data_IF_912585268553
#
_entry.id   IF_912585268553
#
_cell.length_a   1.000
_cell.length_b   1.000
_cell.length_c   1.000
_cell.angle_alpha   90.00
_cell.angle_beta   90.00
_cell.angle_gamma   90.00
#
_symmetry.space_group_name_H-M   'P 1'
#
loop_
_entity.id
_entity.type
_entity.pdbx_description
1 polymer ?
#
# COMPACT_ATOMS: atom_id res chain seq x y z
N UNK A 1 11.73 -7.06 -0.15
CA UNK A 1 12.01 -5.73 -0.93
C UNK A 1 11.24 -4.98 -1.50
N UNK A 2 10.33 -4.14 -0.58
CA UNK A 2 9.62 -3.03 -0.73
C UNK A 2 10.12 -1.40 -0.78
N UNK A 3 10.50 -0.99 -1.97
CA UNK A 3 10.33 0.71 -1.26
C UNK A 3 9.84 1.26 -2.83
N UNK A 4 10.31 1.16 -4.47
CA UNK A 4 9.44 1.70 -5.06
C UNK A 4 8.31 1.41 -5.33
N UNK A 5 7.69 0.20 -4.74
CA UNK A 5 5.94 0.22 -5.15
C UNK A 5 5.39 0.92 -3.98
N UNK A 6 5.76 0.99 -2.55
CA UNK A 6 5.27 2.38 -1.72
C UNK A 6 5.36 3.75 -1.76
N UNK A 7 6.39 3.85 -2.56
CA UNK A 7 6.82 5.24 -2.50
C UNK A 7 5.89 5.27 -3.83
N UNK A 8 5.69 5.27 -4.83
CA UNK A 8 4.49 5.02 -6.22
C UNK A 8 3.18 5.30 -5.80
N UNK A 9 2.90 4.35 -4.91
CA UNK A 9 1.39 4.46 -4.25
C UNK A 9 1.24 5.74 -3.63
N UNK A 10 2.48 6.17 -2.42
CA UNK A 10 2.25 7.48 -1.78
C UNK A 10 2.68 8.82 -2.48
N UNK A 11 3.12 8.92 -3.33
CA UNK A 11 2.93 9.90 -4.08
C UNK A 11 1.93 10.15 -5.03
N UNK A 12 1.66 9.16 -5.74
CA UNK A 12 0.64 9.50 -6.65
C UNK A 12 -0.73 9.15 -6.37
N UNK A 13 -1.08 8.23 -5.04
CA UNK A 13 -2.24 8.53 -4.92
C UNK A 13 -2.56 9.66 -3.11
N UNK A 14 -1.85 9.27 -2.51
CA UNK A 14 -2.25 10.02 -0.72
C UNK A 14 -1.83 11.29 -1.09
N UNK A 15 -0.52 11.85 -1.80
CA UNK A 15 0.26 13.54 -2.93
C UNK A 15 -0.60 13.93 -3.40
N UNK A 16 -1.21 12.84 -4.39
CA UNK A 16 -1.91 13.47 -5.82
C UNK A 16 -0.74 13.88 -6.55
N UNK A 17 0.64 13.69 -6.78
CA UNK A 17 1.53 14.30 -7.41
C UNK A 17 1.20 13.19 -8.90
N UNK A 18 1.61 14.17 -10.26
CA UNK A 18 1.81 13.79 -11.67
C UNK A 18 2.94 12.87 -11.56
N UNK A 19 3.15 11.90 -12.72
CA UNK A 19 3.97 10.91 -12.82
C UNK A 19 5.49 11.99 -13.06
N UNK A 20 5.37 12.95 -13.75
CA UNK A 20 6.49 13.20 -13.80
C UNK A 20 7.47 14.15 -12.34
N UNK A 21 6.45 14.60 -11.45
CA UNK A 21 6.75 14.94 -10.18
C UNK A 21 7.23 13.62 -9.49
N UNK A 22 6.54 12.75 -9.61
CA UNK A 22 6.92 11.34 -8.96
C UNK A 22 8.52 10.85 -9.20
N UNK A 23 8.16 10.94 -10.55
CA UNK A 23 9.77 10.74 -11.30
C UNK A 23 11.04 11.00 -10.34
N UNK A 24 11.02 12.75 -10.64
CA UNK A 24 11.80 13.60 -10.42
C UNK A 24 12.53 13.28 -8.50
N UNK A 25 10.81 13.21 -7.77
CA UNK A 25 11.29 12.86 -6.27
C UNK A 25 11.54 11.46 -6.41
N UNK A 26 11.25 10.37 -7.15
CA UNK A 26 11.66 8.94 -6.96
C UNK A 26 13.52 9.12 -7.30
N UNK A 27 14.21 9.68 -8.37
CA UNK A 27 15.30 9.41 -8.80
C UNK A 27 16.50 10.59 -7.69
N UNK A 28 15.41 11.60 -6.91
CA UNK A 28 16.27 12.54 -5.59
C UNK A 28 16.49 11.28 -4.13
N UNK A 29 15.38 10.45 -4.31
CA UNK A 29 15.09 9.75 -2.91
C UNK A 29 15.87 8.28 -3.61
N UNK A 30 16.25 7.67 -4.70
CA UNK A 30 16.94 6.19 -5.02
C UNK A 30 18.02 6.29 -4.12
N UNK A 31 18.87 6.61 -4.24
CA UNK A 31 20.13 6.95 -3.17
C UNK A 31 20.41 7.10 -1.83
N UNK A 32 19.37 7.08 -1.25
CA UNK A 32 18.87 7.30 -0.06
C UNK A 32 17.97 6.17 0.42
N UNK A 33 17.01 5.42 0.09
CA UNK A 33 15.92 4.72 -0.19
C UNK A 33 16.92 3.43 0.06
N UNK A 34 17.86 3.18 -1.05
CA UNK A 34 17.94 1.83 -1.72
C UNK A 34 19.52 1.54 -1.06
N UNK A 35 19.58 1.07 0.18
CA UNK A 35 21.01 0.66 0.76
C UNK A 35 22.25 0.05 0.01
N UNK A 36 21.72 -0.85 -1.34
CA UNK A 36 22.67 -1.17 -2.37
C UNK A 36 22.95 0.11 -3.01
N UNK A 37 24.43 0.41 -3.36
CA UNK A 37 24.44 1.53 -4.17
C UNK A 37 24.70 1.32 -5.65
N UNK A 38 24.85 0.11 -6.06
CA UNK A 38 24.81 -0.54 -7.05
C UNK A 38 23.17 -0.50 -7.48
N UNK A 39 22.78 -0.94 -6.92
CA UNK A 39 21.19 -0.94 -7.36
C UNK A 39 20.45 0.70 -6.85
N UNK A 40 20.90 1.24 -6.19
CA UNK A 40 20.55 2.89 -6.12
C UNK A 40 20.97 3.59 -7.51
N UNK A 41 22.24 3.39 -7.95
CA UNK A 41 22.28 3.86 -9.29
C UNK A 41 21.32 3.53 -10.58
N UNK A 42 21.08 2.00 -10.63
CA UNK A 42 19.94 1.52 -11.78
C UNK A 42 18.61 2.07 -11.39
N UNK A 43 18.05 2.41 -10.32
CA UNK A 43 16.85 2.75 -9.91
C UNK A 43 16.65 4.33 -9.82
N UNK A 44 17.96 4.91 -9.51
CA UNK A 44 18.08 6.69 -9.86
C UNK A 44 18.28 6.97 -11.69
N UNK A 45 18.31 6.15 -12.41
CA UNK A 45 17.84 6.27 -13.98
C UNK A 45 16.96 5.27 -14.44
N UNK A 46 15.97 4.73 -13.23
CA UNK A 46 14.93 3.95 -13.89
C UNK A 46 14.03 4.90 -15.04
N UNK A 47 13.20 4.57 -15.72
CA UNK A 47 12.72 5.76 -16.62
C UNK A 47 11.13 5.79 -16.25
N UNK A 48 10.32 6.31 -16.46
CA UNK A 48 8.65 6.89 -16.72
C UNK A 48 7.97 4.91 -16.44
N UNK A 49 8.76 4.66 -17.94
CA UNK A 49 7.96 3.32 -18.22
C UNK A 49 8.07 2.21 -16.95
N UNK A 50 9.61 2.21 -16.86
CA UNK A 50 10.09 1.04 -15.54
C UNK A 50 9.16 1.57 -14.33
N UNK A 51 9.17 2.90 -13.77
CA UNK A 51 8.46 3.08 -12.67
C UNK A 51 6.54 2.71 -12.61
N UNK A 52 6.35 2.74 -13.76
CA UNK A 52 4.27 2.43 -14.27
C UNK A 52 4.77 1.64 -14.60
N UNK A 53 5.46 0.14 -14.96
CA UNK A 53 5.42 -1.26 -14.68
C UNK A 53 5.30 -1.49 -13.04
N UNK A 54 6.27 -1.14 -12.20
CA UNK A 54 5.79 -1.23 -10.80
C UNK A 54 4.35 -1.17 -10.25
N UNK A 55 4.38 0.39 -10.38
CA UNK A 55 3.01 1.22 -10.08
C UNK A 55 1.85 -0.09 -10.31
N UNK A 56 1.48 -0.32 -12.06
CA UNK A 56 0.45 -1.76 -12.38
C UNK A 56 0.78 -2.61 -11.37
N UNK A 57 1.50 -3.44 -11.25
CA UNK A 57 2.07 -4.23 -10.91
C UNK A 57 1.09 -4.91 -9.44
N UNK A 58 1.66 -3.18 -8.82
CA UNK A 58 0.42 -3.17 -7.61
C UNK A 58 -0.52 -3.22 -7.32
N UNK A 59 -1.19 -2.48 -8.18
CA UNK A 59 -2.72 -2.38 -7.89
C UNK A 59 -3.67 -3.74 -8.27
N UNK A 60 -3.12 -4.49 -8.44
CA UNK A 60 -3.81 -6.09 -8.69
C UNK A 60 -4.62 -6.41 -7.84
N UNK A 61 -4.56 -6.30 -6.40
CA UNK A 61 -4.38 -6.62 -5.04
C UNK A 61 -5.01 -5.73 -4.37
N UNK A 62 -6.11 -5.37 -3.61
CA UNK A 62 -6.47 -4.30 -2.34
C UNK A 62 -6.76 -4.31 -1.63
N UNK A 63 -6.80 -4.36 -0.32
CA UNK A 63 -7.60 -4.43 0.95
C UNK A 63 -9.09 -3.67 0.49
N UNK A 64 -10.27 -4.64 0.70
CA UNK A 64 -11.90 -3.91 0.48
C UNK A 64 -12.15 -3.53 2.04
N UNK A 65 -12.43 -2.45 1.83
CA UNK A 65 -12.78 -0.90 2.92
C UNK A 65 -14.75 -1.00 2.38
N UNK A 66 -15.05 -1.46 3.65
CA UNK A 66 -16.42 -1.30 3.93
C UNK A 66 -16.52 0.66 3.77
N UNK A 67 -17.70 1.71 3.73
CA UNK A 67 -18.08 2.83 3.62
C UNK A 67 -17.39 3.57 4.59
N UNK A 68 -16.98 3.31 6.15
CA UNK A 68 -16.43 3.49 6.88
C UNK A 68 -14.74 3.50 7.11
N UNK A 69 -14.43 3.01 6.18
CA UNK A 69 -12.62 2.64 5.76
C UNK A 69 -12.09 1.59 6.26
N UNK A 70 -13.36 0.68 6.96
CA UNK A 70 -12.81 -0.62 7.85
C UNK A 70 -12.53 -1.91 7.23
N UNK A 71 -11.99 -2.76 7.59
CA UNK A 71 -11.29 -3.85 6.85
C UNK A 71 -12.56 -4.70 6.68
N UNK A 72 -12.89 -5.48 5.25
CA UNK A 72 -13.27 -6.42 5.58
C UNK A 72 -12.67 -7.73 5.57
N UNK A 73 -13.27 -8.79 5.89
CA UNK A 73 -12.56 -10.22 6.53
C UNK A 73 -14.02 -11.21 5.41
N UNK A 74 -13.30 -12.16 5.17
CA UNK A 74 -13.52 -13.65 4.52
C UNK A 74 -14.15 -14.16 5.63
N UNK A 75 -15.13 -15.23 5.69
CA UNK A 75 -15.42 -15.87 6.02
C UNK A 75 -14.24 -17.10 7.29
N UNK A 76 -13.29 -17.29 7.22
CA UNK A 76 -12.05 -17.80 7.22
C UNK A 76 -10.99 -17.04 8.33
N UNK A 77 -11.74 -15.57 8.35
CA UNK A 77 -11.22 -14.54 9.25
C UNK A 77 -9.87 -13.42 8.45
N UNK A 78 -9.75 -14.34 7.21
CA UNK A 78 -8.93 -13.68 6.45
C UNK A 78 -9.35 -11.94 5.98
N UNK A 79 -8.46 -10.93 5.39
CA UNK A 79 -8.49 -9.75 5.25
C UNK A 79 -9.38 -10.19 3.56
N UNK A 80 -10.27 -9.80 3.45
CA UNK A 80 -10.78 -9.63 1.68
C UNK A 80 -10.16 -8.79 1.18
N UNK A 81 -9.76 -9.15 0.06
CA UNK A 81 -8.74 -8.27 -1.62
C UNK A 81 -9.51 -8.49 -2.55
N UNK A 82 -9.43 -7.54 -3.08
CA UNK A 82 -10.49 -7.00 -4.70
C UNK A 82 -9.17 -6.92 -5.39
N UNK A 83 -9.51 -7.70 -6.68
CA UNK A 83 -8.84 -7.19 -7.71
C UNK A 83 -8.70 -5.99 -8.38
N UNK A 84 -8.12 -5.11 -8.63
CA UNK A 84 -8.41 -3.74 -9.08
C UNK A 84 -7.96 -3.54 -10.25
N UNK A 85 -8.51 -3.87 -11.64
CA UNK A 85 -8.04 -3.42 -12.39
C UNK A 85 -7.48 -2.37 -12.86
N UNK A 86 -6.49 -1.29 -12.90
CA UNK A 86 -6.12 0.16 -12.63
C UNK A 86 -6.95 0.86 -14.17
N UNK A 87 -6.56 0.12 -15.56
CA UNK A 87 -7.72 0.32 -16.40
C UNK A 87 -9.01 1.07 -16.60
N UNK A 88 -9.77 0.41 -15.48
CA UNK A 88 -11.17 -0.06 -15.48
C UNK A 88 -11.32 1.16 -14.48
N UNK A 89 -10.71 2.21 -14.21
CA UNK A 89 -11.27 2.62 -12.95
C UNK A 89 -11.68 4.09 -13.58
N UNK A 90 -13.36 4.54 -12.56
CA UNK A 90 -14.07 5.07 -12.37
C UNK A 90 -13.99 6.07 -10.95
N UNK A 91 -13.57 5.59 -9.90
CA UNK A 91 -13.34 5.67 -8.76
C UNK A 91 -12.41 5.78 -7.87
N UNK A 92 -12.12 6.07 -6.76
CA UNK A 92 -11.24 6.44 -5.99
C UNK A 92 -9.67 5.42 -5.35
N UNK A 93 -8.73 5.38 -6.22
CA UNK A 93 -7.81 4.62 -5.75
C UNK A 93 -7.41 4.85 -4.43
N UNK A 94 -6.94 3.54 -3.95
CA UNK A 94 -6.60 3.85 -2.27
C UNK A 94 -4.84 3.97 -2.09
N UNK A 95 -4.73 4.83 -1.31
CA UNK A 95 -3.42 5.13 -1.72
C UNK A 95 -2.45 4.09 -0.13
N UNK A 96 -1.15 4.64 -0.62
CA UNK A 96 -0.52 3.83 1.21
C UNK A 96 -1.30 3.82 2.24
N UNK A 97 -1.52 4.88 2.49
CA UNK A 97 -2.09 4.94 4.07
C UNK A 97 -3.02 4.61 3.98
N UNK A 98 -3.98 4.39 3.37
CA UNK A 98 -5.07 3.23 3.35
C UNK A 98 -4.63 1.48 3.45
N UNK A 99 -4.25 1.12 2.07
CA UNK A 99 -3.68 -0.08 1.80
C UNK A 99 -3.61 -0.51 3.21
N UNK A 100 -1.99 0.42 3.57
CA UNK A 100 -1.03 -0.71 4.54
C UNK A 100 -0.59 0.45 5.64
N UNK A 101 -1.49 0.59 6.41
CA UNK A 101 -1.14 1.28 7.63
C UNK A 101 -0.04 1.19 8.39
N UNK A 102 -0.01 -0.12 9.08
CA UNK A 102 0.68 -1.25 10.13
C UNK A 102 2.17 -1.20 9.12
N UNK A 103 1.88 -1.04 7.90
CA UNK A 103 3.63 -1.12 7.30
C UNK A 103 4.23 0.49 7.37
N UNK A 104 3.08 1.24 6.68
CA UNK A 104 3.37 2.58 7.37
C UNK A 104 4.48 3.43 8.33
N UNK A 105 3.56 2.77 9.61
CA UNK A 105 3.82 2.79 11.24
C UNK A 105 5.73 1.92 11.41
N UNK A 106 5.48 0.60 10.87
CA UNK A 106 6.69 -0.60 10.89
C UNK A 106 8.07 0.39 10.33
N UNK A 107 7.94 0.28 9.08
CA UNK A 107 8.94 1.18 8.23
C UNK A 107 9.25 2.25 8.76
N UNK A 108 8.43 2.99 9.14
CA UNK A 108 8.56 4.70 9.43
C UNK A 108 8.88 5.23 8.41
N UNK A 109 8.49 5.10 7.33
CA UNK A 109 9.21 5.84 5.76
C UNK A 109 9.52 7.53 6.04
N UNK A 110 10.78 7.74 5.82
CA UNK A 110 11.41 9.12 6.12
C UNK A 110 10.81 10.30 5.01
N UNK A 111 9.49 9.39 3.77
CA UNK A 111 9.03 10.77 2.74
C UNK A 111 7.76 10.55 3.33
N UNK A 112 7.11 9.94 3.80
CA UNK A 112 5.72 10.28 4.70
C UNK A 112 5.31 11.07 5.57
N UNK A 113 4.33 12.07 5.38
CA UNK A 113 4.56 13.54 5.81
C UNK A 113 3.58 13.08 7.62
N UNK A 114 4.01 13.43 8.95
CA UNK A 114 3.84 13.26 10.00
C UNK A 114 2.49 13.59 10.36
N UNK A 115 1.45 14.34 9.52
CA UNK A 115 0.01 13.57 9.37
C UNK A 115 -0.33 12.57 8.93
N UNK A 116 -0.15 12.25 7.57
CA UNK A 116 0.04 11.02 7.16
C UNK A 116 0.41 9.67 8.13
N UNK A 117 1.70 10.13 8.76
CA UNK A 117 1.82 8.96 9.77
C UNK A 117 0.79 8.58 11.05
N UNK A 118 0.77 9.61 11.89
CA UNK A 118 -0.36 9.95 12.45
C UNK A 118 -2.07 9.50 11.98
N UNK A 119 -2.02 9.14 10.94
CA UNK A 119 -3.48 8.83 10.32
C UNK A 119 -3.06 6.95 10.11
N UNK A 120 -1.94 6.66 9.69
CA UNK A 120 -1.48 5.39 9.75
C UNK A 120 -1.32 4.83 10.86
N UNK A 121 -1.36 5.68 12.20
CA UNK A 121 -1.01 4.68 13.59
C UNK A 121 -2.39 5.04 13.89
N UNK A 122 -3.47 5.82 13.63
CA UNK A 122 -4.71 5.69 13.95
C UNK A 122 -5.63 4.63 13.02
N UNK A 123 -5.08 4.71 11.99
CA UNK A 123 -6.02 3.48 11.07
C UNK A 123 -5.23 1.77 11.20
N UNK A 124 -4.18 2.17 12.18
CA UNK A 124 -3.33 0.78 12.58
C UNK A 124 -4.01 0.50 13.95
N UNK A 125 -3.94 1.16 14.58
CA UNK A 125 -5.03 0.78 16.06
C UNK A 125 -6.62 0.11 15.41
N UNK A 126 -7.21 0.75 14.98
CA UNK A 126 -8.66 0.49 14.48
C UNK A 126 -8.23 -0.71 13.97
N UNK A 127 -7.63 -1.03 12.73
CA UNK A 127 -7.41 -2.62 12.06
C UNK A 127 -6.96 -4.12 12.73
N UNK A 128 -6.03 -3.23 14.26
CA UNK A 128 -5.63 -4.37 15.03
C UNK A 128 -6.83 -4.28 15.72
N UNK A 129 -7.94 -3.96 16.52
CA UNK A 129 -9.04 -3.99 17.00
C UNK A 129 -10.12 -4.84 16.39
N UNK A 130 -9.99 -4.53 15.01
CA UNK A 130 -10.73 -5.38 14.65
C UNK A 130 -10.43 -6.82 14.00
N UNK A 131 -9.03 -6.95 14.28
CA UNK A 131 -8.21 -8.00 14.21
C UNK A 131 -8.67 -9.25 15.60
N UNK A 132 -8.26 -8.03 16.58
CA UNK A 132 -8.60 -8.83 18.09
C UNK A 132 -10.19 -9.27 18.05
N UNK A 133 -10.77 -8.83 17.91
CA UNK A 133 -12.69 -8.86 17.87
C UNK A 133 -12.84 -10.30 17.48
N UNK A 134 -12.50 -10.48 16.47
CA UNK A 134 -12.13 -11.66 15.40
C UNK A 134 -11.08 -12.97 16.26
N UNK A 135 -10.69 -12.97 16.67
CA UNK A 135 -9.43 -13.63 17.86
C UNK A 135 -8.38 -14.09 16.58
N UNK A 136 -8.10 -12.86 15.73
CA UNK A 136 -6.66 -12.78 15.18
C UNK A 136 -5.67 -11.58 15.44
N UNK A 137 -4.41 -12.62 15.73
CA UNK A 137 -3.24 -11.46 16.11
C UNK A 137 -3.33 -10.08 15.53
N UNK A 138 -3.02 -8.99 16.15
CA UNK A 138 -2.08 -7.68 15.79
C UNK A 138 -0.98 -8.29 14.44
N UNK A 139 -1.51 -7.14 13.60
CA UNK A 139 -0.44 -7.23 12.33
C UNK A 139 1.35 -7.33 12.72
N UNK A 140 1.83 -8.32 12.36
CA UNK A 140 3.29 -8.24 12.34
C UNK A 140 3.77 -8.21 10.85
N UNK A 141 5.12 -8.26 10.73
CA UNK A 141 6.15 -8.22 9.57
C UNK A 141 5.64 -9.82 9.02
N UNK A 142 5.42 -10.35 10.03
CA UNK A 142 6.03 -11.78 9.77
C UNK A 142 4.95 -12.63 9.12
N UNK A 143 3.41 -11.56 9.08
CA UNK A 143 2.44 -12.71 9.08
C UNK A 143 1.91 -11.97 7.55
N UNK A 144 2.33 -10.94 7.15
CA UNK A 144 2.04 -9.78 5.63
C UNK A 144 1.52 -10.50 4.55
N UNK A 145 2.01 -11.45 4.27
CA UNK A 145 1.79 -12.39 3.19
C UNK A 145 1.03 -13.86 3.12
N UNK A 146 1.04 -14.02 4.67
CA UNK A 146 -0.30 -14.96 4.59
C UNK A 146 -1.24 -14.47 5.16
N UNK A 147 -1.20 -12.97 5.13
CA UNK A 147 -2.71 -12.62 5.77
C UNK A 147 -4.08 -12.51 4.25
N UNK A 148 -3.16 -12.30 3.41
CA UNK A 148 -4.06 -12.02 2.22
C UNK A 148 -4.50 -13.07 1.51
N UNK A 149 -5.76 -13.26 1.29
CA UNK A 149 -6.26 -14.78 0.49
C UNK A 149 -6.45 -13.77 -1.14
N UNK A 150 -6.08 -13.85 -1.95
CA UNK A 150 -6.05 -13.16 -3.28
C UNK A 150 -7.03 -14.51 -4.02
N UNK A 151 -8.47 -13.84 -3.78
CA UNK A 151 -10.03 -14.03 -4.54
C UNK A 151 -9.82 -13.69 -5.35
N UNK A 152 -10.10 -14.91 -6.81
CA UNK A 152 -10.34 -14.48 -8.20
C UNK A 152 -11.61 -14.35 -8.19
N UNK A 153 -12.58 -12.95 -8.33
CA UNK A 153 -13.81 -12.37 -9.03
C UNK A 153 -14.82 -13.11 -7.13
N UNK A 154 -15.61 -12.11 -6.89
CA UNK A 154 -16.21 -11.70 -5.89
C UNK A 154 -16.94 -10.45 -5.59
N UNK A 155 -18.18 -10.39 -5.75
CA UNK A 155 -18.32 -8.88 -4.66
C UNK A 155 -17.66 -9.32 -3.53
N UNK A 156 -17.48 -7.96 -2.89
CA UNK A 156 -17.15 -7.89 -1.09
C UNK A 156 -18.09 -8.82 -0.17
N UNK A 157 -17.82 -9.21 0.69
CA UNK A 157 -19.26 -9.61 1.86
C UNK A 157 -19.95 -8.09 2.12
N UNK A 158 -21.02 -8.42 2.17
CA UNK A 158 -22.22 -7.29 2.46
C UNK A 158 -21.70 -6.68 3.86
N UNK A 159 -21.22 -5.38 3.66
CA UNK A 159 -20.82 -4.67 5.16
C UNK A 159 -22.43 -4.68 6.14
#
# INVERSE_FOLDING_TARGET
MIECRNFMLYQLIDIGKDWLEVVETYHSHASKLIKDQKKAEIESKRRIQGLQGCYYRLNNFVPALDKDGNLLFNDDGKEYTILLQVRQQKDELLGLIDRYPERVCYENYSWVSPEHMKRAEELTARRNQQRLARGLPPWSPKHQETRVVHTHHGNPPEA
#
